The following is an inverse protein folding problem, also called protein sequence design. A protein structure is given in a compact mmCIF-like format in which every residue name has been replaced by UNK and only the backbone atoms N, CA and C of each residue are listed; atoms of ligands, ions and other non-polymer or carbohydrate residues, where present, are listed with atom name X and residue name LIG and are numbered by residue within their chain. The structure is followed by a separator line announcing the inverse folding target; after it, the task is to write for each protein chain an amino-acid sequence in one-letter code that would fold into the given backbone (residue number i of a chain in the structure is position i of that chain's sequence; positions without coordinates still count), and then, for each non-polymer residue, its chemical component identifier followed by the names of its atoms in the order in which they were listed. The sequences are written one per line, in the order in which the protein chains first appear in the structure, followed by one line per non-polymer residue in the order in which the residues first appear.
data_IF_442465223276
#
_entry.id   IF_442465223276
#
_cell.length_a   1.000
_cell.length_b   1.000
_cell.length_c   1.000
_cell.angle_alpha   90.00
_cell.angle_beta   90.00
_cell.angle_gamma   90.00
#
_symmetry.space_group_name_H-M   'P 1'
#
loop_
_entity.id
_entity.type
_entity.pdbx_description
1 polymer ?
#
# COMPACT_ATOMS: atom_id res chain seq x y z
N UNK A 1 -15.26 69.10 3.72
CA UNK A 1 -14.26 69.56 4.36
C UNK A 1 -14.61 68.73 5.65
N UNK A 2 -14.09 67.96 6.44
CA UNK A 2 -13.38 68.17 7.90
C UNK A 2 -12.63 66.60 8.03
N UNK A 3 -11.72 67.19 7.63
CA UNK A 3 -10.09 66.49 7.71
C UNK A 3 -10.08 65.65 9.56
N UNK A 4 -9.83 64.92 9.96
CA UNK A 4 -9.14 64.43 11.06
C UNK A 4 -8.55 63.48 10.74
N UNK A 5 -7.15 63.78 11.04
CA UNK A 5 -6.11 62.45 10.82
C UNK A 5 -5.24 62.38 12.11
N UNK A 6 -5.53 61.01 12.51
CA UNK A 6 -4.62 60.61 13.63
C UNK A 6 -3.46 59.57 13.22
N UNK A 7 -2.18 60.62 13.37
CA UNK A 7 -1.14 60.24 13.16
C UNK A 7 -0.63 59.19 14.60
N UNK A 8 -0.18 58.08 14.54
CA UNK A 8 0.31 57.12 15.31
C UNK A 8 0.89 55.95 14.91
N UNK A 9 2.20 56.20 14.72
CA UNK A 9 3.25 55.30 14.43
C UNK A 9 3.16 54.24 15.55
N UNK A 10 3.17 53.02 15.28
CA UNK A 10 4.09 52.17 15.98
C UNK A 10 3.99 50.94 15.77
N UNK A 11 4.41 50.29 15.45
CA UNK A 11 5.61 48.83 15.14
C UNK A 11 4.52 47.78 15.52
N UNK A 12 4.41 46.88 15.16
CA UNK A 12 4.82 45.30 15.76
C UNK A 12 5.02 44.14 14.38
N UNK A 13 5.32 43.92 13.61
CA UNK A 13 5.17 42.82 12.43
C UNK A 13 4.50 41.96 12.75
N UNK A 14 3.30 41.70 11.75
CA UNK A 14 2.54 40.68 11.91
C UNK A 14 3.37 39.55 10.29
N UNK A 15 4.43 39.41 11.46
CA UNK A 15 5.45 38.23 10.92
C UNK A 15 4.97 37.11 11.70
N UNK A 16 4.35 36.15 11.13
CA UNK A 16 4.46 34.82 11.06
C UNK A 16 3.54 34.31 12.87
N UNK A 17 1.83 33.54 12.63
CA UNK A 17 1.47 32.53 12.69
C UNK A 17 1.64 31.46 11.22
N UNK A 18 2.38 31.36 10.86
CA UNK A 18 2.51 30.20 9.62
C UNK A 18 3.20 29.27 11.03
N UNK A 19 1.97 28.75 11.78
CA UNK A 19 2.02 27.08 11.82
C UNK A 19 3.05 26.47 11.38
N UNK A 20 4.23 26.08 11.83
CA UNK A 20 4.65 24.87 10.93
C UNK A 20 3.58 23.89 10.77
N UNK A 21 3.18 23.63 9.57
CA UNK A 21 2.89 22.28 9.65
C UNK A 21 3.24 20.73 10.17
N UNK A 22 2.61 20.54 11.36
CA UNK A 22 3.38 19.11 11.96
C UNK A 22 3.97 18.44 10.65
N UNK A 23 5.31 17.89 10.98
CA UNK A 23 5.52 16.75 9.96
C UNK A 23 4.77 15.73 9.96
N UNK A 24 4.11 15.15 9.33
CA UNK A 24 3.07 14.07 9.44
C UNK A 24 3.84 13.11 9.37
N UNK A 25 3.89 12.25 10.69
CA UNK A 25 4.77 10.68 10.41
C UNK A 25 4.26 9.92 9.39
N UNK A 26 5.22 9.62 8.49
CA UNK A 26 5.03 9.25 7.11
C UNK A 26 4.25 8.30 6.87
N UNK A 27 2.94 8.45 6.59
CA UNK A 27 2.06 7.46 5.89
C UNK A 27 2.43 7.81 3.96
N UNK A 28 2.83 7.13 3.74
CA UNK A 28 2.92 6.89 2.11
C UNK A 28 1.91 7.30 1.58
N UNK A 29 1.89 8.54 0.46
CA UNK A 29 0.93 9.28 -0.22
C UNK A 29 0.23 7.91 -0.75
N UNK A 30 -1.32 7.94 -1.83
CA UNK A 30 -1.50 6.88 -1.79
C UNK A 30 -0.57 6.55 -3.84
N UNK A 31 -0.32 7.67 -4.26
CA UNK A 31 0.82 7.57 -5.50
C UNK A 31 1.93 6.78 -5.53
N UNK A 32 2.62 6.73 -3.85
CA UNK A 32 3.77 5.77 -3.55
C UNK A 32 3.29 4.44 -3.53
N UNK A 33 1.98 4.16 -2.89
CA UNK A 33 1.37 2.72 -2.72
C UNK A 33 1.31 1.93 -3.79
N UNK A 34 0.25 3.07 -5.02
CA UNK A 34 -0.15 2.47 -6.45
C UNK A 34 1.14 2.26 -6.97
N UNK A 35 2.15 3.05 -6.65
CA UNK A 35 3.71 2.82 -7.80
C UNK A 35 3.99 1.65 -7.58
N UNK A 36 3.79 1.09 -6.17
CA UNK A 36 4.61 0.20 -5.35
C UNK A 36 4.00 -1.39 -5.84
N UNK A 37 2.64 -0.64 -5.75
CA UNK A 37 1.63 -2.07 -6.28
C UNK A 37 1.76 -2.55 -7.55
N UNK A 38 2.29 -1.57 -8.57
CA UNK A 38 1.99 -1.88 -10.04
C UNK A 38 3.44 -2.17 -10.23
N UNK A 39 4.57 -2.02 -9.48
CA UNK A 39 5.83 -2.71 -9.61
C UNK A 39 5.72 -4.14 -8.96
N UNK A 40 5.44 -4.82 -7.94
CA UNK A 40 4.91 -5.55 -7.37
C UNK A 40 4.23 -6.30 -8.53
N UNK A 41 3.56 -6.23 -9.45
CA UNK A 41 2.57 -7.03 -10.29
C UNK A 41 3.68 -6.95 -11.60
N UNK A 42 4.08 -6.57 -12.03
CA UNK A 42 5.54 -6.17 -13.01
C UNK A 42 6.73 -7.17 -12.99
N UNK A 43 6.71 -7.00 -11.65
CA UNK A 43 8.01 -8.57 -10.72
C UNK A 43 7.30 -9.74 -11.13
N UNK A 44 6.16 -9.68 -11.10
CA UNK A 44 5.38 -11.25 -11.20
C UNK A 44 5.09 -11.69 -9.66
N UNK A 45 5.09 -10.78 -8.92
CA UNK A 45 4.41 -11.20 -7.18
C UNK A 45 2.98 -11.28 -7.19
N UNK A 46 2.92 -12.32 -6.75
CA UNK A 46 1.69 -12.82 -6.64
C UNK A 46 0.96 -13.15 -5.46
N UNK A 47 -0.20 -12.43 -4.38
CA UNK A 47 -0.89 -13.13 -3.60
C UNK A 47 -2.04 -13.69 -3.69
N UNK A 48 -1.64 -15.04 -2.89
CA UNK A 48 -2.14 -16.46 -3.11
C UNK A 48 -3.69 -16.19 -1.68
N UNK A 49 -4.61 -15.53 -2.13
CA UNK A 49 -5.53 -15.21 -0.66
C UNK A 49 -6.35 -16.06 -0.35
N UNK A 50 -7.02 -15.67 0.33
CA UNK A 50 -9.15 -16.01 0.53
C UNK A 50 -9.51 -14.94 1.22
N UNK A 51 -10.99 -15.02 0.32
CA UNK A 51 -12.13 -13.63 1.20
C UNK A 51 -12.55 -13.87 2.60
N UNK A 52 -12.19 -15.33 3.01
CA UNK A 52 -12.65 -15.28 4.60
C UNK A 52 -11.32 -14.75 5.78
N UNK A 53 -10.30 -14.73 4.90
CA UNK A 53 -9.09 -14.96 5.60
C UNK A 53 -8.88 -13.39 6.49
N UNK A 54 -8.30 -13.37 7.52
CA UNK A 54 -8.61 -12.01 7.86
C UNK A 54 -7.29 -11.46 8.07
N UNK A 55 -6.11 -11.84 7.84
CA UNK A 55 -4.77 -11.64 7.99
C UNK A 55 -5.05 -10.69 6.33
N UNK A 56 -5.42 -11.43 5.30
CA UNK A 56 -5.54 -11.36 3.63
C UNK A 56 -6.70 -10.03 3.66
N UNK A 57 -7.63 -9.86 4.69
CA UNK A 57 -8.36 -8.76 4.29
C UNK A 57 -7.45 -7.59 5.40
N UNK A 58 -6.39 -7.44 6.48
CA UNK A 58 -5.82 -6.97 6.67
C UNK A 58 -4.63 -6.14 5.94
N UNK A 59 -3.96 -7.74 4.47
CA UNK A 59 -3.18 -7.33 3.68
C UNK A 59 -3.63 -5.95 2.82
N UNK A 60 -4.99 -6.48 2.25
CA UNK A 60 -5.49 -5.71 1.30
C UNK A 60 -5.80 -4.34 1.73
N UNK A 61 -6.22 -4.02 2.97
CA UNK A 61 -6.30 -2.72 3.87
C UNK A 61 -5.27 -1.87 3.87
N UNK A 62 -3.97 -2.59 4.50
CA UNK A 62 -2.84 -2.00 3.91
C UNK A 62 -2.38 -1.34 3.11
N UNK A 63 -2.92 -2.05 1.61
CA UNK A 63 -2.81 -1.80 0.55
C UNK A 63 -3.76 -0.29 -0.40
N UNK A 64 -4.52 -0.33 0.89
CA UNK A 64 -5.88 0.43 0.32
C UNK A 64 -6.28 0.84 -1.65
N UNK A 65 -6.42 1.65 -1.81
CA UNK A 65 -6.92 1.18 -3.29
C UNK A 65 -6.38 1.13 -4.40
N UNK A 66 -4.87 1.29 -3.74
CA UNK A 66 -3.71 0.38 -4.68
C UNK A 66 -3.57 -0.53 -4.78
N UNK A 67 -4.35 -1.82 -3.70
CA UNK A 67 -4.68 -3.04 -4.17
C UNK A 67 -5.14 -3.55 -5.17
N UNK A 68 -5.70 -3.05 -6.30
CA UNK A 68 -5.92 -3.51 -7.25
C UNK A 68 -5.14 -3.50 -8.35
N UNK A 69 -4.17 -2.73 -7.74
CA UNK A 69 -2.87 -3.21 -9.22
C UNK A 69 -2.19 -4.57 -8.59
N UNK A 70 -2.43 -5.27 -7.48
CA UNK A 70 -1.82 -6.39 -7.12
C UNK A 70 -2.65 -7.51 -7.45
N UNK A 71 -1.79 -8.19 -7.91
CA UNK A 71 -2.53 -9.92 -8.58
C UNK A 71 -2.57 -11.10 -7.47
N UNK A 72 -3.99 -10.74 -7.19
CA UNK A 72 -4.65 -11.63 -6.50
C UNK A 72 -5.29 -13.17 -7.21
N UNK A 73 -5.12 -14.31 -6.06
CA UNK A 73 -5.28 -15.84 -6.42
C UNK A 73 -6.42 -15.82 -5.31
N UNK A 74 -7.73 -16.11 -5.80
CA UNK A 74 -8.99 -16.61 -4.28
C UNK A 74 -8.46 -18.20 -4.11
N UNK A 75 -8.27 -18.72 -2.99
CA UNK A 75 -7.59 -20.12 -2.33
C UNK A 75 -9.10 -20.77 -1.97
N UNK A 76 -9.92 -19.80 -1.51
CA UNK A 76 -11.06 -20.12 -1.07
C UNK A 76 -12.54 -20.63 -2.40
N UNK A 77 -12.53 -22.63 -1.76
CA UNK A 77 -12.94 -23.08 -2.96
C UNK A 77 -14.89 -22.84 -3.16
N UNK A 78 -15.17 -21.88 -2.45
CA UNK A 78 -16.48 -21.43 -1.94
C UNK A 78 -16.81 -20.06 -2.54
N UNK A 79 -15.51 -19.10 -2.96
CA UNK A 79 -15.42 -17.80 -3.69
C UNK A 79 -16.14 -17.73 -4.70
N UNK A 80 -16.68 -17.05 -5.29
CA UNK A 80 -16.78 -16.41 -6.70
C UNK A 80 -15.28 -16.68 -7.38
N UNK A 81 -15.00 -17.18 -8.69
CA UNK A 81 -14.02 -16.90 -9.64
C UNK A 81 -12.76 -17.25 -8.68
N UNK A 82 -12.60 -18.33 -7.77
CA UNK A 82 -12.31 -18.90 -6.97
C UNK A 82 -11.01 -19.96 -8.23
N UNK A 83 -10.18 -20.12 -7.72
CA UNK A 83 -8.14 -21.04 -8.16
C UNK A 83 -7.72 -21.84 -7.49
N UNK A 84 -8.90 -22.61 -6.36
CA UNK A 84 -8.25 -23.33 -5.21
C UNK A 84 -7.34 -24.25 -5.55
N UNK A 85 -7.60 -25.09 -6.97
CA UNK A 85 -6.85 -26.29 -7.31
C UNK A 85 -5.65 -25.25 -7.81
N UNK A 86 -5.11 -24.04 -8.38
CA UNK A 86 -3.98 -23.80 -8.16
C UNK A 86 -3.26 -23.76 -6.93
N UNK A 87 -4.28 -23.45 -5.60
CA UNK A 87 -3.46 -22.74 -4.90
C UNK A 87 -2.85 -24.53 -4.20
N UNK A 88 -3.96 -25.68 -4.46
CA UNK A 88 -2.92 -26.90 -3.99
C UNK A 88 -1.89 -27.28 -4.70
N UNK A 89 -1.92 -27.13 -5.97
CA UNK A 89 -0.99 -27.28 -6.90
C UNK A 89 0.24 -26.62 -6.38
N UNK A 90 0.32 -25.04 -5.94
CA UNK A 90 1.28 -24.09 -5.85
C UNK A 90 1.57 -24.89 -4.16
N UNK A 91 1.02 -25.70 -3.52
CA UNK A 91 1.36 -25.84 -2.38
C UNK A 91 1.07 -24.90 -1.37
N UNK A 92 -0.29 -24.39 -0.82
CA UNK A 92 -0.46 -22.60 -0.57
C UNK A 92 -1.44 -23.65 0.62
N UNK A 93 -0.48 -23.41 1.65
CA UNK A 93 -0.76 -24.47 3.30
C UNK A 93 -1.22 -23.47 3.81
N UNK A 94 -1.30 -21.71 4.00
CA UNK A 94 -1.60 -20.51 4.86
C UNK A 94 -1.93 -19.57 3.80
N UNK A 95 -2.84 -18.71 4.01
CA UNK A 95 -3.38 -17.34 3.43
C UNK A 95 -2.98 -16.07 4.40
N UNK A 96 -2.45 -14.97 3.80
CA UNK A 96 -2.02 -15.14 2.56
C UNK A 96 -0.71 -15.50 2.30
N UNK A 97 -0.51 -15.82 1.01
CA UNK A 97 1.03 -16.42 0.79
C UNK A 97 1.56 -15.35 -0.25
N UNK A 98 2.77 -14.98 -0.43
CA UNK A 98 3.51 -13.95 -1.46
C UNK A 98 4.08 -14.87 -1.87
N UNK A 99 4.56 -15.09 -3.63
CA UNK A 99 5.22 -15.75 -4.39
C UNK A 99 5.62 -14.61 -5.75
N UNK A 100 6.82 -15.02 -5.74
CA UNK A 100 7.02 -14.47 -6.89
C UNK A 100 7.63 -15.34 -8.38
N UNK A 101 6.66 -15.09 -9.44
CA UNK A 101 6.66 -15.92 -10.65
C UNK A 101 7.70 -15.64 -11.64
N UNK A 102 8.60 -15.74 -12.32
CA UNK A 102 9.01 -15.90 -13.24
C UNK A 102 9.07 -17.17 -14.35
N UNK A 103 8.66 -16.74 -15.65
CA UNK A 103 7.99 -17.99 -16.34
C UNK A 103 7.39 -19.06 -15.95
N UNK A 104 6.62 -18.66 -14.90
CA UNK A 104 5.96 -19.99 -14.68
C UNK A 104 6.44 -20.55 -13.27
N UNK A 105 7.59 -20.50 -13.17
CA UNK A 105 8.11 -21.13 -12.07
C UNK A 105 8.34 -20.16 -10.66
N UNK A 106 8.03 -20.39 -9.27
CA UNK A 106 8.34 -19.94 -8.03
C UNK A 106 9.75 -19.57 -8.10
N UNK A 107 10.05 -18.54 -7.73
CA UNK A 107 11.55 -18.18 -7.65
C UNK A 107 11.60 -17.93 -6.03
N UNK A 108 10.52 -17.25 -5.41
CA UNK A 108 10.82 -16.23 -4.21
C UNK A 108 9.46 -16.76 -3.08
N UNK A 109 9.55 -17.09 -2.10
CA UNK A 109 8.22 -17.18 -1.60
C UNK A 109 8.22 -16.43 0.45
N UNK A 110 7.05 -15.81 0.08
CA UNK A 110 6.99 -15.54 1.91
C UNK A 110 5.39 -15.61 2.02
N UNK A 111 5.22 -16.46 3.56
CA UNK A 111 4.05 -16.91 4.33
C UNK A 111 3.58 -15.84 4.96
N UNK A 112 1.77 -15.36 5.37
CA UNK A 112 1.39 -14.51 6.27
C UNK A 112 1.47 -12.79 5.98
N UNK A 113 1.13 -11.78 6.66
CA UNK A 113 1.03 -10.79 5.97
C UNK A 113 2.66 -10.04 6.56
N UNK A 114 2.41 -9.34 5.49
CA UNK A 114 3.41 -8.31 5.11
C UNK A 114 3.33 -7.17 5.26
N UNK A 115 4.40 -6.01 5.80
CA UNK A 115 4.01 -5.26 5.28
C UNK A 115 4.69 -4.69 3.90
N UNK A 116 3.72 -3.02 3.21
CA UNK A 116 3.89 -3.13 2.09
C UNK A 116 5.18 -2.81 1.51
N UNK A 117 6.35 -2.09 2.00
CA UNK A 117 7.57 -1.96 2.05
C UNK A 117 8.50 -3.11 1.67
N UNK A 118 8.14 -4.02 2.91
CA UNK A 118 8.70 -5.27 2.85
C UNK A 118 8.78 -6.30 1.73
N UNK A 119 7.34 -5.99 1.39
CA UNK A 119 6.73 -6.66 -0.36
C UNK A 119 7.98 -5.76 -1.16
N UNK A 120 7.58 -4.58 -1.32
CA UNK A 120 8.72 -3.82 -1.97
C UNK A 120 10.36 -3.86 -2.05
N UNK A 121 10.67 -4.32 -1.18
CA UNK A 121 12.09 -4.13 -1.09
C UNK A 121 12.19 -5.87 -1.34
N UNK A 122 11.95 -6.81 -0.84
CA UNK A 122 11.60 -8.02 -1.55
C UNK A 122 11.81 -8.56 -3.17
N UNK A 123 10.80 -7.71 -3.57
CA UNK A 123 10.24 -7.99 -5.02
C UNK A 123 11.51 -6.41 -5.59
N UNK A 124 12.39 -6.33 -5.21
CA UNK A 124 13.18 -4.84 -5.83
C UNK A 124 12.63 -3.71 -6.17
N UNK A 125 11.40 -3.15 -5.87
CA UNK A 125 10.89 -2.50 -5.98
C UNK A 125 10.79 -1.17 -4.84
N UNK A 126 11.49 -1.33 -3.61
CA UNK A 126 11.82 -0.39 -2.47
C UNK A 126 12.87 0.57 -3.69
N UNK A 127 12.51 1.75 -3.40
CA UNK A 127 13.02 3.44 -3.77
C UNK A 127 13.98 3.91 -2.69
#
# INVERSE_FOLDING_TARGET
MKLLLILGSMLVCMVQWASPQAESAANPTEDVREGLAMCLSERGMVMYGSITCSACRAQRKAFGEAFSHVTEIECNPHAPNTRAELCIEKNIRKTPTWIIEKEGKETKRLEGYQLVEDLAAFAGCAR
#
